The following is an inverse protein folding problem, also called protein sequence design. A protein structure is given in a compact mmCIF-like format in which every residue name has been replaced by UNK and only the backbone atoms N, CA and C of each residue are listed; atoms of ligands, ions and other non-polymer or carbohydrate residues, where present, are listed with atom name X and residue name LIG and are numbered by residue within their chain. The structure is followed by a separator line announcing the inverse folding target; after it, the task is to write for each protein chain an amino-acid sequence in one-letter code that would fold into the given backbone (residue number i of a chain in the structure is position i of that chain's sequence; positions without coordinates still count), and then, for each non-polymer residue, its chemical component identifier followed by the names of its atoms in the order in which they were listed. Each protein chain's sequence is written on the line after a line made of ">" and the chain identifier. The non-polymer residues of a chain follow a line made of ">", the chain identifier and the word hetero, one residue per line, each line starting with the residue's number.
data_IF_102935974799
#
_entry.id   IF_102935974799
#
_cell.length_a   1.000
_cell.length_b   1.000
_cell.length_c   1.000
_cell.angle_alpha   90.00
_cell.angle_beta   90.00
_cell.angle_gamma   90.00
#
_symmetry.space_group_name_H-M   'P 1'
#
loop_
_entity.id
_entity.type
_entity.pdbx_description
1 polymer ?
#
# COMPACT_ATOMS: atom_id res chain seq x y z
N UNK A 1 -12.34 46.51 -42.99
CA UNK A 1 -12.39 45.07 -42.62
C UNK A 1 -12.26 44.89 -41.23
N UNK A 2 -12.79 45.38 -40.17
CA UNK A 2 -12.35 45.64 -39.00
C UNK A 2 -13.97 45.07 -37.72
N UNK A 3 -15.31 45.24 -38.82
CA UNK A 3 -16.44 45.73 -38.26
C UNK A 3 -17.19 44.20 -38.32
N UNK A 4 -16.67 43.15 -39.16
CA UNK A 4 -17.54 41.77 -39.37
C UNK A 4 -17.13 41.04 -38.30
N UNK A 5 -15.92 41.20 -37.85
CA UNK A 5 -15.34 40.55 -36.79
C UNK A 5 -15.72 40.06 -35.61
N UNK A 6 -16.99 41.18 -35.05
CA UNK A 6 -17.39 41.62 -33.59
C UNK A 6 -19.09 40.50 -33.53
N UNK A 7 -19.38 40.54 -35.21
CA UNK A 7 -20.73 40.37 -35.35
C UNK A 7 -20.90 38.62 -34.96
N UNK A 8 -19.62 38.13 -35.30
CA UNK A 8 -19.85 36.50 -35.49
C UNK A 8 -19.12 35.86 -33.95
N UNK A 9 -18.75 36.64 -33.23
CA UNK A 9 -18.05 36.52 -31.80
C UNK A 9 -19.15 36.58 -31.06
N UNK A 10 -20.17 37.48 -31.12
CA UNK A 10 -21.11 38.04 -30.22
C UNK A 10 -22.26 37.00 -30.66
N UNK A 11 -22.48 36.08 -31.74
CA UNK A 11 -23.47 35.13 -32.36
C UNK A 11 -23.21 33.93 -31.61
N UNK A 12 -22.13 33.41 -31.04
CA UNK A 12 -21.79 32.51 -31.02
C UNK A 12 -21.69 32.30 -29.22
N UNK A 13 -21.60 33.55 -28.52
CA UNK A 13 -21.49 33.22 -27.07
C UNK A 13 -23.43 33.51 -26.82
N UNK A 14 -24.18 33.81 -27.62
CA UNK A 14 -25.79 33.92 -27.41
C UNK A 14 -26.20 32.56 -27.33
N UNK A 15 -25.29 31.58 -27.95
CA UNK A 15 -25.68 30.06 -28.21
C UNK A 15 -25.08 29.34 -27.09
N UNK A 16 -24.19 29.72 -26.34
CA UNK A 16 -23.78 28.59 -24.82
C UNK A 16 -24.85 29.37 -23.81
N UNK A 17 -25.66 29.99 -23.70
CA UNK A 17 -26.24 30.10 -22.26
C UNK A 17 -27.48 29.61 -22.60
N UNK A 18 -28.22 29.38 -23.74
CA UNK A 18 -29.38 28.10 -23.53
C UNK A 18 -29.37 26.95 -23.68
N UNK A 19 -28.06 26.48 -23.57
CA UNK A 19 -27.99 24.84 -22.84
C UNK A 19 -28.06 24.43 -21.42
N UNK A 20 -28.34 25.50 -20.58
CA UNK A 20 -28.28 25.56 -19.13
C UNK A 20 -29.39 25.56 -18.46
N UNK A 21 -30.75 24.83 -19.42
CA UNK A 21 -32.62 24.83 -18.64
C UNK A 21 -31.72 23.28 -18.50
N UNK A 22 -32.39 23.11 -17.06
CA UNK A 22 -32.38 22.40 -16.50
C UNK A 22 -33.60 21.40 -17.43
N UNK A 23 -33.56 20.23 -17.72
CA UNK A 23 -34.22 19.33 -18.19
C UNK A 23 -35.71 18.92 -17.24
N UNK A 24 -36.57 19.49 -17.77
CA UNK A 24 -38.14 19.03 -16.90
C UNK A 24 -38.51 17.54 -17.87
N UNK A 25 -38.22 16.39 -16.58
CA UNK A 25 -38.41 14.90 -16.50
C UNK A 25 -39.55 15.09 -16.84
N UNK A 26 -40.47 14.56 -18.60
CA UNK A 26 -41.40 14.57 -18.61
C UNK A 26 -42.28 12.97 -17.19
N UNK A 27 -42.87 13.59 -16.65
CA UNK A 27 -43.78 12.22 -16.24
C UNK A 27 -44.37 11.34 -16.80
N UNK A 28 -43.91 9.69 -16.61
CA UNK A 28 -44.33 9.30 -17.18
C UNK A 28 -45.64 8.05 -16.71
N UNK A 29 -46.67 8.09 -18.09
CA UNK A 29 -47.70 7.84 -17.13
C UNK A 29 -48.05 6.67 -16.58
N UNK A 30 -48.90 6.48 -14.76
CA UNK A 30 -49.16 5.65 -14.15
C UNK A 30 -49.22 4.44 -14.46
N UNK A 31 -48.44 3.39 -14.30
CA UNK A 31 -48.24 1.72 -14.44
C UNK A 31 -49.82 1.64 -12.86
N UNK A 32 -50.41 1.30 -13.10
CA UNK A 32 -51.10 0.84 -12.17
C UNK A 32 -50.20 0.05 -10.99
N UNK A 33 -50.98 0.35 -9.82
CA UNK A 33 -50.25 0.46 -8.60
C UNK A 33 -50.60 -1.27 -8.45
N UNK A 34 -49.43 -2.31 -8.39
CA UNK A 34 -49.86 -3.37 -7.61
C UNK A 34 -48.86 -3.41 -6.00
N UNK A 35 -49.67 -3.60 -5.46
CA UNK A 35 -49.54 -3.77 -4.11
C UNK A 35 -47.95 -4.45 -4.15
N UNK A 36 -46.99 -4.00 -3.77
CA UNK A 36 -45.79 -4.60 -3.24
C UNK A 36 -45.78 -5.46 -1.99
N UNK A 37 -46.18 -6.29 -1.95
CA UNK A 37 -46.07 -7.35 -0.83
C UNK A 37 -44.97 -7.29 -0.12
N UNK A 38 -44.65 -7.13 0.61
CA UNK A 38 -43.13 -6.77 1.87
C UNK A 38 -42.84 -7.72 1.88
N UNK A 39 -41.66 -7.81 0.94
CA UNK A 39 -40.68 -9.06 0.75
C UNK A 39 -39.27 -8.99 1.07
N UNK A 40 -38.91 -7.59 1.01
CA UNK A 40 -37.64 -7.19 1.61
C UNK A 40 -37.59 -6.00 2.80
N UNK A 41 -37.91 -6.29 3.74
CA UNK A 41 -37.44 -5.64 4.92
C UNK A 41 -37.06 -6.37 6.16
N UNK A 42 -36.09 -7.17 5.78
CA UNK A 42 -35.89 -8.23 6.93
C UNK A 42 -34.48 -8.54 6.07
N UNK A 43 -33.20 -8.27 6.18
CA UNK A 43 -32.29 -7.97 7.22
C UNK A 43 -31.06 -7.00 7.35
N UNK A 44 -31.19 -5.83 7.93
CA UNK A 44 -30.11 -4.91 8.20
C UNK A 44 -29.90 -4.92 9.99
N UNK A 45 -29.98 -6.17 10.04
CA UNK A 45 -29.33 -6.51 11.56
C UNK A 45 -27.88 -5.89 11.14
N UNK A 46 -27.31 -5.59 12.83
CA UNK A 46 -26.13 -5.51 13.07
C UNK A 46 -25.58 -6.60 13.13
N UNK A 47 -24.87 -6.46 11.66
CA UNK A 47 -23.86 -7.42 11.72
C UNK A 47 -22.50 -7.45 12.70
N UNK A 48 -22.56 -8.26 13.42
CA UNK A 48 -22.03 -8.57 14.68
C UNK A 48 -20.35 -9.30 13.26
N UNK A 49 -19.10 -8.04 13.54
CA UNK A 49 -18.03 -8.84 12.72
C UNK A 49 -17.33 -9.86 13.16
N UNK A 50 -17.38 -9.96 14.84
CA UNK A 50 -17.35 -11.55 15.38
C UNK A 50 -17.57 -12.55 15.32
N UNK A 51 -18.79 -12.60 13.89
CA UNK A 51 -19.01 -14.22 13.73
C UNK A 51 -18.64 -14.23 12.50
N UNK A 52 -17.95 -13.25 11.22
CA UNK A 52 -17.94 -13.57 10.14
C UNK A 52 -16.08 -14.00 10.37
N UNK A 53 -16.36 -15.26 10.00
CA UNK A 53 -14.93 -16.19 10.53
C UNK A 53 -13.97 -15.86 9.13
N UNK A 54 -12.90 -15.29 8.91
CA UNK A 54 -12.39 -15.67 7.49
C UNK A 54 -11.90 -17.04 7.14
N UNK A 55 -11.89 -17.29 6.23
CA UNK A 55 -11.69 -18.87 5.69
C UNK A 55 -10.67 -19.13 4.31
N UNK A 56 -10.78 -17.86 3.98
CA UNK A 56 -9.80 -17.42 2.33
C UNK A 56 -9.58 -16.32 1.96
N UNK A 57 -8.71 -15.78 2.07
CA UNK A 57 -8.21 -14.27 0.94
C UNK A 57 -8.80 -14.20 -0.24
N UNK A 58 -9.04 -13.01 -0.77
CA UNK A 58 -9.16 -12.91 -2.03
C UNK A 58 -8.64 -12.01 -2.78
N UNK A 59 -7.40 -12.49 -3.52
CA UNK A 59 -6.21 -12.00 -3.96
C UNK A 59 -6.67 -10.81 -4.58
N UNK A 60 -8.03 -11.06 -5.62
CA UNK A 60 -8.20 -10.15 -6.71
C UNK A 60 -8.63 -9.02 -6.15
N UNK A 61 -9.06 -8.72 -4.33
CA UNK A 61 -9.48 -7.46 -4.02
C UNK A 61 -8.34 -7.01 -3.06
N UNK A 62 -7.10 -7.34 -3.10
CA UNK A 62 -5.76 -6.91 -2.40
C UNK A 62 -5.82 -5.41 -2.74
N UNK A 63 -5.48 -4.22 -2.06
CA UNK A 63 -5.31 -3.35 -1.70
C UNK A 63 -4.11 -2.92 -1.17
N UNK A 64 -2.94 -1.95 -1.17
CA UNK A 64 -2.51 -1.23 -0.61
C UNK A 64 -2.18 -2.06 1.14
N UNK A 65 -2.99 -1.59 2.08
CA UNK A 65 -2.77 -1.98 3.12
C UNK A 65 -4.50 -2.72 3.56
N UNK A 66 -5.18 -2.95 2.65
CA UNK A 66 -6.66 -4.00 2.93
C UNK A 66 -5.81 -5.37 2.89
N UNK A 67 -6.59 -6.25 3.18
CA UNK A 67 -6.72 -7.85 2.80
C UNK A 67 -8.51 -8.00 2.80
N UNK A 68 -9.02 -8.75 1.81
CA UNK A 68 -10.18 -8.95 1.87
C UNK A 68 -10.57 -10.39 1.78
N UNK A 69 -11.24 -11.17 2.86
CA UNK A 69 -11.32 -12.74 2.76
C UNK A 69 -12.62 -12.65 2.84
N UNK A 70 -13.14 -14.18 2.03
CA UNK A 70 -14.40 -14.77 2.10
C UNK A 70 -14.38 -15.27 3.84
N UNK A 71 -16.30 -15.31 4.12
CA UNK A 71 -15.79 -16.00 5.48
C UNK A 71 -16.92 -17.10 5.02
N UNK A 72 -16.98 -18.21 6.35
CA UNK A 72 -17.86 -19.23 6.55
C UNK A 72 -18.71 -19.43 5.98
N UNK A 73 -19.68 -17.84 6.28
CA UNK A 73 -20.84 -17.82 6.21
C UNK A 73 -21.08 -17.16 4.32
N UNK A 74 -20.24 -17.08 3.76
CA UNK A 74 -19.55 -16.45 1.99
C UNK A 74 -20.32 -15.37 2.50
N UNK A 75 -20.07 -14.38 3.01
CA UNK A 75 -19.69 -12.94 3.38
C UNK A 75 -18.35 -12.40 2.74
N UNK A 76 -18.10 -11.17 3.02
CA UNK A 76 -16.66 -10.83 2.35
C UNK A 76 -16.36 -10.05 4.01
N UNK A 77 -15.34 -9.72 4.59
CA UNK A 77 -14.73 -8.98 5.12
C UNK A 77 -13.54 -8.52 4.91
N UNK A 78 -12.98 -7.32 5.17
CA UNK A 78 -12.06 -6.57 5.10
C UNK A 78 -11.25 -6.30 6.36
N UNK A 79 -10.09 -6.52 6.49
CA UNK A 79 -8.78 -6.50 7.24
C UNK A 79 -8.20 -5.27 7.01
N UNK A 80 -8.09 -4.21 7.51
CA UNK A 80 -7.11 -2.81 7.18
C UNK A 80 -6.29 -2.82 8.14
N UNK A 81 -5.01 -2.80 7.99
CA UNK A 81 -3.53 -2.45 8.24
C UNK A 81 -3.37 -0.87 8.77
N UNK A 82 -2.12 -0.81 9.60
CA UNK A 82 -1.90 0.61 10.00
C UNK A 82 -0.99 0.87 8.52
N UNK A 83 0.02 0.09 7.74
CA UNK A 83 0.51 0.39 6.66
C UNK A 83 0.70 -1.00 5.75
N UNK A 84 1.05 -0.36 4.50
CA UNK A 84 1.05 -1.10 3.06
C UNK A 84 1.99 -2.51 4.06
N UNK A 85 1.19 -3.70 3.10
CA UNK A 85 1.23 -5.06 2.89
C UNK A 85 1.50 -5.58 2.14
N UNK A 86 0.76 -5.14 1.02
CA UNK A 86 1.24 -5.28 -0.70
C UNK A 86 1.48 -4.02 -1.08
N UNK A 87 2.04 -4.64 -1.97
CA UNK A 87 2.69 -3.43 -3.61
C UNK A 87 2.39 -3.66 -4.68
N UNK A 88 2.16 -2.96 -5.41
CA UNK A 88 1.51 -3.43 -7.08
C UNK A 88 3.01 -3.14 -7.69
N UNK A 89 3.17 -4.19 -8.48
CA UNK A 89 3.70 -4.78 -9.82
C UNK A 89 3.53 -5.28 -10.87
N UNK A 90 3.29 -4.27 -12.06
CA UNK A 90 2.99 -4.78 -13.22
C UNK A 90 1.49 -4.72 -13.50
N UNK A 91 0.88 -4.29 -12.59
CA UNK A 91 -0.72 -4.06 -12.57
C UNK A 91 -1.61 -5.01 -11.56
N UNK A 92 -0.27 -5.87 -10.63
CA UNK A 92 -1.02 -6.83 -9.69
C UNK A 92 -0.64 -6.56 -8.31
N UNK A 93 -1.16 -6.80 -7.23
CA UNK A 93 -0.59 -6.85 -5.75
C UNK A 93 -0.07 -8.19 -5.24
N UNK A 94 1.08 -7.89 -4.60
CA UNK A 94 1.87 -8.39 -4.36
C UNK A 94 2.40 -8.43 -2.85
N UNK A 95 2.50 -9.19 -1.62
CA UNK A 95 2.90 -9.17 -0.82
C UNK A 95 4.09 -8.79 -0.33
N UNK A 96 4.40 -7.72 0.66
CA UNK A 96 5.71 -7.18 1.29
C UNK A 96 6.12 -8.36 1.72
N UNK A 97 7.84 -8.74 1.53
CA UNK A 97 8.46 -9.43 2.51
C UNK A 97 9.80 -9.20 2.80
N UNK A 98 9.81 -8.34 3.89
CA UNK A 98 11.31 -8.16 4.94
C UNK A 98 11.61 -8.91 5.09
N UNK A 99 11.72 -10.18 4.96
CA UNK A 99 13.15 -11.28 5.00
C UNK A 99 14.00 -11.04 4.93
N UNK A 100 14.97 -10.70 5.43
CA UNK A 100 16.69 -10.32 5.04
C UNK A 100 17.24 -11.78 4.40
N UNK A 101 17.18 -11.33 2.94
CA UNK A 101 18.54 -12.14 2.00
C UNK A 101 19.94 -12.24 2.33
N UNK A 102 20.76 -12.99 2.18
CA UNK A 102 21.81 -12.86 2.15
C UNK A 102 22.25 -12.28 0.63
N UNK A 103 22.94 -11.68 -0.18
CA UNK A 103 23.41 -11.19 -1.19
C UNK A 103 24.21 -9.89 -1.47
N UNK A 104 24.64 -9.94 -2.98
CA UNK A 104 25.90 -9.26 -3.31
C UNK A 104 25.65 -8.46 -4.01
N UNK A 105 25.91 -7.11 -3.64
CA UNK A 105 25.56 -5.55 -4.81
C UNK A 105 26.25 -5.45 -5.75
N UNK A 106 26.08 -4.86 -6.50
CA UNK A 106 26.50 -3.98 -7.61
C UNK A 106 28.03 -3.92 -7.36
N UNK A 107 28.66 -3.49 -6.21
CA UNK A 107 30.24 -3.38 -5.96
C UNK A 107 30.67 -4.65 -5.64
N UNK A 108 29.88 -5.39 -5.43
CA UNK A 108 30.59 -6.82 -4.84
C UNK A 108 31.25 -6.93 -3.53
N UNK A 109 30.16 -5.84 -2.23
CA UNK A 109 29.94 -6.06 -1.18
C UNK A 109 28.91 -7.54 -0.67
N UNK A 110 28.97 -7.95 0.06
CA UNK A 110 28.19 -8.87 1.36
C UNK A 110 27.08 -7.69 1.58
N UNK A 111 25.79 -7.71 1.53
CA UNK A 111 24.47 -6.81 1.81
C UNK A 111 23.12 -8.27 2.78
N UNK A 112 22.59 -7.26 2.86
CA UNK A 112 21.42 -8.21 3.35
C UNK A 112 20.07 -7.18 2.34
N UNK A 113 19.58 -8.15 1.34
CA UNK A 113 18.09 -7.75 0.67
C UNK A 113 16.82 -7.92 1.24
N UNK A 114 15.90 -7.60 1.20
CA UNK A 114 14.65 -7.81 1.18
C UNK A 114 14.37 -8.68 0.30
N UNK A 115 13.64 -9.50 0.64
CA UNK A 115 13.08 -10.70 -0.46
C UNK A 115 12.14 -10.54 -1.10
N UNK A 116 10.86 -9.34 -0.93
CA UNK A 116 10.13 -8.33 -1.90
C UNK A 116 9.38 -7.20 -1.08
N UNK A 117 9.03 -6.59 -1.80
CA UNK A 117 8.59 -5.51 -2.08
C UNK A 117 8.68 -4.07 -3.21
N UNK A 118 7.95 -3.05 -3.00
CA UNK A 118 8.14 -1.79 -4.31
C UNK A 118 9.26 -1.48 -3.99
N UNK A 119 9.69 -1.19 -2.90
CA UNK A 119 11.38 -0.64 -2.72
C UNK A 119 12.43 -1.49 -2.19
N UNK A 120 13.29 -2.10 -3.48
CA UNK A 120 14.56 -2.57 -2.89
C UNK A 120 14.92 -2.01 -1.70
N UNK A 121 15.39 -2.47 -0.68
CA UNK A 121 15.96 -2.45 0.46
C UNK A 121 17.54 -3.12 0.51
N UNK A 122 18.45 -2.64 0.64
CA UNK A 122 20.10 -3.30 1.31
C UNK A 122 20.55 -2.85 2.00
N UNK A 123 21.49 -3.79 2.75
CA UNK A 123 21.91 -3.25 4.24
C UNK A 123 23.28 -3.96 4.48
N UNK A 124 24.10 -3.17 4.20
CA UNK A 124 25.67 -3.55 4.72
C UNK A 124 25.72 -4.25 6.00
N UNK A 125 26.74 -5.22 5.42
CA UNK A 125 27.22 -5.93 6.62
C UNK A 125 28.07 -5.70 7.81
N UNK A 126 28.43 -4.35 7.57
CA UNK A 126 28.99 -3.40 8.26
C UNK A 126 29.47 -2.01 8.17
N UNK A 127 28.82 -1.27 9.44
CA UNK A 127 28.43 0.10 9.27
C UNK A 127 29.79 0.99 8.54
N UNK A 128 31.12 0.47 7.93
CA UNK A 128 31.96 1.38 7.24
C UNK A 128 31.63 1.50 6.51
N UNK A 129 30.70 0.70 5.62
CA UNK A 129 30.86 0.79 3.98
C UNK A 129 30.02 1.84 4.03
N UNK A 130 30.69 2.51 2.39
CA UNK A 130 29.84 3.53 1.85
C UNK A 130 28.82 3.43 1.22
N UNK A 131 28.16 2.39 1.07
CA UNK A 131 26.57 2.57 0.87
C UNK A 131 26.22 1.92 2.46
N UNK A 132 26.19 2.24 3.28
CA UNK A 132 25.56 2.11 4.54
C UNK A 132 23.94 1.30 4.66
N UNK A 133 22.92 1.88 3.82
CA UNK A 133 21.47 1.92 3.20
C UNK A 133 21.68 2.11 1.73
N UNK A 134 20.83 1.08 1.11
CA UNK A 134 20.72 1.73 -0.37
C UNK A 134 19.40 0.94 -0.57
N UNK A 135 18.69 2.06 -1.15
CA UNK A 135 17.15 1.93 -1.94
C UNK A 135 17.21 1.69 -3.70
N UNK A 136 16.43 0.70 -3.87
CA UNK A 136 16.08 1.63 -5.37
C UNK A 136 14.21 0.93 -5.82
N UNK A 137 13.74 1.85 -6.08
CA UNK A 137 12.45 1.64 -6.66
C UNK A 137 12.47 1.98 -8.04
N UNK A 138 12.35 1.34 -9.20
CA UNK A 138 12.71 1.50 -10.86
C UNK A 138 13.74 2.12 -11.03
N UNK A 139 13.86 3.26 -11.44
CA UNK A 139 14.69 3.53 -12.22
C UNK A 139 15.54 4.30 -10.81
N UNK A 140 15.18 4.62 -9.90
CA UNK A 140 14.95 5.87 -8.83
C UNK A 140 16.13 5.18 -7.88
N UNK A 141 17.69 5.75 -7.86
CA UNK A 141 17.80 4.78 -6.35
C UNK A 141 18.54 6.54 -5.32
N UNK A 142 19.00 5.69 -4.19
CA UNK A 142 19.09 6.24 -3.07
C UNK A 142 20.07 5.49 -2.39
N UNK A 143 21.02 6.05 -1.56
CA UNK A 143 22.07 5.48 -0.82
C UNK A 143 22.86 6.23 -0.11
N UNK A 144 23.19 6.24 1.49
CA UNK A 144 24.09 6.76 2.44
C UNK A 144 24.73 6.19 2.93
N UNK A 145 25.36 7.03 4.03
CA UNK A 145 26.70 6.06 4.90
C UNK A 145 26.59 7.64 6.16
N UNK A 146 27.30 7.26 7.09
CA UNK A 146 27.57 8.56 7.97
C UNK A 146 29.53 8.70 7.86
N UNK A 147 29.95 9.74 8.14
CA UNK A 147 31.28 10.03 8.34
C UNK A 147 31.67 9.84 9.62
N UNK A 148 32.88 9.32 9.86
CA UNK A 148 33.71 9.19 10.66
C UNK A 148 32.81 7.87 11.37
N UNK A 149 32.14 7.48 11.45
CA UNK A 149 31.83 5.94 11.72
C UNK A 149 32.44 4.85 12.14
N UNK A 150 32.48 4.22 13.18
CA UNK A 150 33.33 3.12 13.50
C UNK A 150 32.69 1.37 13.12
N UNK A 151 33.74 1.38 12.41
CA UNK A 151 33.77 -0.44 11.77
C UNK A 151 32.91 -1.33 12.91
N UNK A 152 31.89 -1.80 12.54
CA UNK A 152 30.72 -2.83 13.42
C UNK A 152 29.98 -3.43 12.84
N UNK A 153 29.74 -4.84 13.33
CA UNK A 153 29.25 -5.40 12.43
C UNK A 153 27.88 -5.92 12.74
N UNK A 154 27.02 -5.93 11.46
CA UNK A 154 25.63 -6.47 11.83
C UNK A 154 25.00 -6.79 12.62
N UNK A 155 23.68 -6.77 13.82
CA UNK A 155 23.20 -7.75 14.32
C UNK A 155 21.43 -7.16 13.21
N UNK A 156 21.23 -8.91 13.18
CA UNK A 156 19.85 -9.02 12.25
C UNK A 156 18.74 -9.53 12.81
N UNK A 157 17.43 -8.66 13.07
CA UNK A 157 16.20 -9.62 13.45
C UNK A 157 15.25 -9.46 12.14
N UNK A 158 15.09 -11.23 11.96
CA UNK A 158 14.21 -11.60 10.74
C UNK A 158 12.65 -11.18 11.43
N UNK A 159 11.96 -11.22 10.19
CA UNK A 159 10.16 -10.42 10.27
C UNK A 159 10.55 -12.25 11.38
N UNK A 160 9.20 -11.70 12.17
CA UNK A 160 8.52 -13.17 12.96
C UNK A 160 7.86 -13.99 11.62
N UNK A 161 7.85 -14.91 11.66
CA UNK A 161 6.60 -16.24 11.26
C UNK A 161 5.79 -16.14 12.16
N UNK A 162 4.65 -16.21 11.83
CA UNK A 162 3.18 -16.86 12.39
C UNK A 162 3.15 -18.13 12.74
N UNK A 163 3.26 -18.53 13.96
CA UNK A 163 2.81 -20.28 14.26
C UNK A 163 1.42 -20.48 14.45
N UNK A 164 0.60 -19.59 14.15
CA UNK A 164 -0.67 -19.61 13.68
C UNK A 164 -1.41 -19.79 12.85
N UNK A 165 -2.89 -20.46 12.51
CA UNK A 165 -3.69 -20.62 11.35
C UNK A 165 -4.44 -19.24 11.14
N UNK A 166 -4.08 -18.41 12.12
CA UNK A 166 -4.94 -16.95 11.62
C UNK A 166 -4.27 -16.30 10.59
N UNK A 167 -5.37 -16.27 9.50
CA UNK A 167 -5.40 -15.64 7.99
C UNK A 167 -5.35 -14.28 7.61
N UNK A 168 -5.80 -13.46 9.49
CA UNK A 168 -5.59 -12.26 8.96
C UNK A 168 -4.43 -11.33 9.08
N UNK A 169 -3.44 -11.86 10.41
CA UNK A 169 -2.08 -11.51 10.47
C UNK A 169 -1.80 -11.82 9.34
N UNK A 170 -0.43 -10.49 9.42
CA UNK A 170 0.49 -10.46 8.40
C UNK A 170 1.76 -10.44 8.54
N UNK A 171 2.31 -11.64 8.07
CA UNK A 171 3.91 -11.92 7.86
C UNK A 171 4.97 -11.62 7.62
N UNK A 172 5.79 -11.52 7.42
CA UNK A 172 6.93 -11.37 6.97
C UNK A 172 7.34 -9.52 6.77
N UNK A 173 6.44 -9.00 7.64
CA UNK A 173 5.91 -6.86 7.28
C UNK A 173 7.58 -6.58 8.26
N UNK A 174 8.31 -6.73 9.19
CA UNK A 174 9.06 -6.44 10.43
C UNK A 174 10.16 -6.84 10.48
N UNK A 175 11.10 -6.53 9.46
CA UNK A 175 12.63 -7.02 10.12
C UNK A 175 13.83 -5.47 10.36
N UNK A 176 14.53 -5.87 11.38
CA UNK A 176 15.47 -4.70 11.54
C UNK A 176 16.78 -5.40 11.38
N UNK A 177 18.02 -4.14 11.70
CA UNK A 177 19.35 -4.15 11.64
C UNK A 177 19.62 -3.07 12.81
N UNK A 178 20.46 -3.69 13.05
CA UNK A 178 21.55 -3.11 14.40
C UNK A 178 23.04 -3.12 14.24
N UNK A 179 23.00 -1.56 14.42
CA UNK A 179 25.14 -1.44 14.68
C UNK A 179 25.28 -1.00 16.00
N UNK A 180 25.94 -1.74 16.39
CA UNK A 180 26.25 -1.14 18.03
C UNK A 180 27.31 -0.19 18.57
N UNK A 181 27.19 0.55 18.82
CA UNK A 181 28.38 1.70 19.19
C UNK A 181 29.06 2.35 17.96
N UNK A 182 28.09 2.92 17.28
CA UNK A 182 29.18 3.09 15.91
C UNK A 182 29.39 4.61 15.92
N UNK A 183 29.14 5.19 17.09
CA UNK A 183 29.98 6.34 17.65
C UNK A 183 29.77 6.02 19.46
N UNK A 184 30.54 7.08 20.57
CA UNK A 184 30.50 6.67 21.38
C UNK A 184 28.99 6.75 22.35
N UNK A 185 28.86 5.54 22.54
CA UNK A 185 27.36 5.10 23.17
C UNK A 185 25.96 5.25 22.57
N UNK A 186 26.36 5.02 20.74
CA UNK A 186 25.38 5.13 20.15
C UNK A 186 25.45 4.45 19.18
N UNK A 187 24.14 3.34 19.57
CA UNK A 187 23.51 2.71 18.39
C UNK A 187 23.20 2.99 17.38
N UNK A 188 23.03 2.41 15.75
CA UNK A 188 22.12 2.77 14.70
C UNK A 188 21.75 1.44 14.50
N UNK A 189 20.27 1.74 14.30
CA UNK A 189 19.14 0.23 14.23
C UNK A 189 18.19 1.15 12.90
N UNK A 190 18.13 0.22 12.02
CA UNK A 190 17.01 0.51 11.01
C UNK A 190 15.99 -1.03 11.03
N UNK A 191 14.75 0.18 10.90
CA UNK A 191 13.34 -1.22 10.77
C UNK A 191 12.92 -1.18 9.21
N UNK A 192 12.97 -2.55 8.45
CA UNK A 192 11.71 -2.22 7.72
C UNK A 192 10.06 -2.56 7.76
N UNK A 193 9.33 -1.85 7.34
CA UNK A 193 7.99 -1.55 7.27
C UNK A 193 7.73 -1.71 6.13
N UNK A 194 6.56 -1.72 6.15
CA UNK A 194 5.15 -1.96 5.03
C UNK A 194 5.48 -0.65 3.93
N UNK A 195 5.38 0.21 4.80
CA UNK A 195 6.37 1.41 4.18
C UNK A 195 7.44 2.15 3.96
N UNK A 196 8.29 1.02 3.99
CA UNK A 196 9.61 1.36 3.89
C UNK A 196 11.00 1.40 5.28
N UNK A 197 11.58 1.90 4.84
CA UNK A 197 12.52 1.99 5.89
C UNK A 197 12.57 3.34 7.06
N UNK A 198 12.66 2.85 8.01
CA UNK A 198 12.60 3.51 9.21
C UNK A 198 13.29 3.52 10.79
N UNK A 199 13.26 4.85 11.30
CA UNK A 199 13.94 4.54 12.58
C UNK A 199 15.03 4.87 13.00
N UNK A 200 15.54 5.91 13.71
CA UNK A 200 17.17 6.36 13.70
C UNK A 200 17.13 7.03 15.53
N UNK A 201 17.48 5.70 16.45
CA UNK A 201 17.80 6.20 18.21
C UNK A 201 18.93 5.99 18.45
#
# INVERSE_FOLDING_TARGET
>A
MKSIRHFFIATIVTALVFSSLTQRVWAMDSFPESKPTNVIQEVQAAIDPSEDIPIQEVEEKREANVKHFLTDNFRYVAMVYPVSVHYAENGKWKAIDNTLLDTVDEEKSDVFENAAGGIKIRLAKNSQSTKLVSLKSGDFGLSWTFKDIAKKAVQVVQPSQAKDEDLTTVENLTSSVTYLDVFEGVDLEYVLSGDGIGRLL
#
